data_IF_749054934204
#
_entry.id   IF_749054934204
#
_cell.length_a   1.000
_cell.length_b   1.000
_cell.length_c   1.000
_cell.angle_alpha   90.00
_cell.angle_beta   90.00
_cell.angle_gamma   90.00
#
_symmetry.space_group_name_H-M   'P 1'
#
loop_
_entity.id
_entity.type
_entity.pdbx_description
1 polymer ?
#
# COMPACT_ATOMS: atom_id res chain seq x y z
N UNK A 1 -34.70 -24.90 8.16
CA UNK A 1 -34.65 -25.16 9.65
C UNK A 1 -33.79 -26.02 10.48
N UNK A 2 -32.98 -25.18 11.08
CA UNK A 2 -31.38 -25.76 11.39
C UNK A 2 -31.60 -26.25 12.80
N UNK A 3 -32.19 -27.62 12.71
CA UNK A 3 -31.86 -28.07 14.63
C UNK A 3 -31.24 -27.69 15.23
N UNK A 4 -31.57 -27.01 16.34
CA UNK A 4 -31.06 -26.93 17.69
C UNK A 4 -30.20 -27.99 18.19
N UNK A 5 -28.96 -28.34 18.69
CA UNK A 5 -28.65 -29.57 19.24
C UNK A 5 -28.50 -28.85 21.10
N UNK A 6 -29.49 -29.15 21.75
CA UNK A 6 -29.41 -28.67 22.74
C UNK A 6 -28.18 -29.55 23.69
N UNK A 7 -27.12 -28.53 24.45
CA UNK A 7 -26.10 -28.73 25.44
C UNK A 7 -26.72 -29.63 26.41
N UNK A 8 -25.88 -31.03 26.48
CA UNK A 8 -26.01 -31.86 27.46
C UNK A 8 -26.04 -31.44 29.00
N UNK A 9 -25.47 -30.40 29.13
CA UNK A 9 -24.77 -29.56 30.76
C UNK A 9 -25.41 -28.04 30.22
N UNK A 10 -26.37 -27.49 31.25
CA UNK A 10 -26.44 -26.07 31.30
C UNK A 10 -25.77 -25.48 32.59
N UNK A 11 -25.32 -23.98 32.60
CA UNK A 11 -25.24 -23.15 33.56
C UNK A 11 -26.16 -22.86 34.28
N UNK A 12 -26.05 -22.78 35.43
CA UNK A 12 -27.35 -21.96 36.43
C UNK A 12 -28.18 -20.95 35.81
N UNK A 13 -27.40 -20.11 34.59
CA UNK A 13 -28.16 -19.06 34.02
C UNK A 13 -28.59 -19.44 32.56
N UNK A 14 -29.09 -21.07 32.90
CA UNK A 14 -29.25 -21.52 30.99
C UNK A 14 -28.82 -21.60 29.92
N UNK A 15 -27.39 -21.57 29.99
CA UNK A 15 -26.68 -21.03 29.38
C UNK A 15 -25.70 -22.65 29.07
N UNK A 16 -25.32 -22.74 27.40
CA UNK A 16 -24.43 -23.58 27.37
C UNK A 16 -22.96 -24.06 28.31
N UNK A 17 -22.46 -24.78 28.99
CA UNK A 17 -21.97 -24.98 30.33
C UNK A 17 -20.46 -24.89 29.29
N UNK A 18 -19.29 -24.54 29.92
CA UNK A 18 -18.10 -24.48 29.64
C UNK A 18 -17.52 -26.07 28.59
N UNK A 19 -17.95 -26.93 29.69
CA UNK A 19 -17.73 -28.60 29.37
C UNK A 19 -17.93 -28.62 28.22
N UNK A 20 -19.70 -28.39 27.70
CA UNK A 20 -20.48 -28.94 26.78
C UNK A 20 -19.69 -28.09 25.42
N UNK A 21 -19.33 -26.81 25.53
CA UNK A 21 -18.73 -25.69 24.48
C UNK A 21 -17.60 -26.67 24.05
N UNK A 22 -16.85 -26.77 25.43
CA UNK A 22 -15.71 -27.55 24.79
C UNK A 22 -15.22 -29.35 24.30
N UNK A 23 -16.69 -29.98 24.56
CA UNK A 23 -17.24 -31.40 23.91
C UNK A 23 -17.19 -30.60 22.59
N UNK A 24 -18.02 -29.86 22.31
CA UNK A 24 -18.49 -29.72 21.06
C UNK A 24 -17.45 -28.95 19.99
N UNK A 25 -16.40 -28.26 20.95
CA UNK A 25 -15.20 -27.54 20.23
C UNK A 25 -14.44 -29.18 19.75
N UNK A 26 -14.09 -30.36 20.44
CA UNK A 26 -13.36 -31.35 20.59
C UNK A 26 -14.42 -32.15 19.03
N UNK A 27 -15.82 -31.67 18.69
CA UNK A 27 -16.42 -32.70 17.93
C UNK A 27 -15.83 -31.94 16.31
N UNK A 28 -16.30 -30.82 16.41
CA UNK A 28 -15.78 -30.06 15.66
C UNK A 28 -14.37 -30.21 14.93
N UNK A 29 -13.05 -29.96 15.94
CA UNK A 29 -12.16 -30.57 15.12
C UNK A 29 -11.88 -31.92 14.70
N UNK A 30 -12.51 -32.65 15.84
CA UNK A 30 -12.19 -34.07 14.91
C UNK A 30 -13.06 -34.22 13.42
N UNK A 31 -14.42 -33.52 13.18
CA UNK A 31 -14.86 -33.60 11.72
C UNK A 31 -13.67 -32.63 10.87
N UNK A 32 -13.41 -31.70 11.20
CA UNK A 32 -12.20 -30.76 10.50
C UNK A 32 -11.56 -30.27 10.56
N UNK A 33 -10.32 -30.78 11.47
CA UNK A 33 -9.40 -30.12 12.20
C UNK A 33 -8.81 -30.53 11.24
N UNK A 34 -8.75 -31.81 10.45
CA UNK A 34 -8.07 -32.49 9.40
C UNK A 34 -7.81 -31.11 7.65
N UNK A 35 -9.31 -30.39 7.84
CA UNK A 35 -9.35 -29.82 6.23
C UNK A 35 -9.32 -28.25 6.86
N UNK A 36 -9.67 -27.58 7.96
CA UNK A 36 -9.97 -26.48 8.52
C UNK A 36 -8.86 -26.38 9.68
N UNK A 37 -8.02 -25.27 9.71
CA UNK A 37 -7.19 -24.55 11.10
C UNK A 37 -8.12 -23.44 11.23
N UNK A 38 -7.87 -23.28 12.32
CA UNK A 38 -8.95 -22.35 13.15
C UNK A 38 -7.85 -21.96 14.33
N UNK A 39 -8.02 -20.61 14.77
CA UNK A 39 -7.69 -20.32 16.07
C UNK A 39 -8.72 -21.10 17.22
N UNK A 40 -8.20 -20.99 18.37
CA UNK A 40 -9.14 -21.52 19.44
C UNK A 40 -10.76 -20.84 19.65
N UNK A 41 -10.28 -19.44 19.88
CA UNK A 41 -12.04 -18.38 19.95
C UNK A 41 -12.69 -18.77 18.64
N UNK A 42 -12.40 -18.98 17.49
CA UNK A 42 -13.12 -19.10 16.16
C UNK A 42 -13.58 -20.67 16.10
N UNK A 43 -12.95 -21.68 17.33
CA UNK A 43 -13.93 -22.94 17.27
C UNK A 43 -15.26 -22.73 18.60
N UNK A 44 -14.64 -22.15 19.58
CA UNK A 44 -15.40 -21.74 20.63
C UNK A 44 -16.75 -20.65 20.19
N UNK A 45 -16.69 -20.10 19.15
CA UNK A 45 -17.75 -19.45 18.17
C UNK A 45 -18.74 -20.06 17.96
N UNK A 46 -18.13 -21.19 16.67
CA UNK A 46 -18.94 -22.49 16.23
C UNK A 46 -19.60 -23.17 16.76
N UNK A 47 -19.11 -23.31 18.15
CA UNK A 47 -19.52 -24.58 19.34
C UNK A 47 -20.74 -23.66 19.74
N UNK A 48 -20.23 -22.49 20.07
CA UNK A 48 -21.51 -21.42 20.63
C UNK A 48 -22.41 -21.50 20.02
N UNK A 49 -22.45 -20.83 18.89
CA UNK A 49 -23.31 -20.96 17.53
C UNK A 49 -24.43 -22.12 17.45
N UNK A 50 -23.73 -23.17 17.54
CA UNK A 50 -24.05 -24.86 17.66
C UNK A 50 -25.45 -25.38 18.62
N UNK A 51 -25.07 -24.79 19.82
CA UNK A 51 -25.73 -24.76 21.17
C UNK A 51 -26.46 -23.58 20.78
N UNK A 52 -26.48 -22.17 20.95
CA UNK A 52 -27.91 -21.58 20.91
C UNK A 52 -29.04 -22.47 20.37
N UNK A 53 -29.88 -22.48 20.85
CA UNK A 53 -31.48 -22.78 20.63
C UNK A 53 -32.24 -20.93 20.30
N UNK A 54 -32.88 -20.85 19.47
CA UNK A 54 -33.38 -19.82 19.43
C UNK A 54 -34.37 -19.16 20.27
N UNK A 55 -34.40 -20.12 21.56
CA UNK A 55 -34.56 -19.62 22.70
C UNK A 55 -33.83 -18.30 23.26
N UNK A 56 -32.49 -18.59 22.92
CA UNK A 56 -31.19 -17.40 23.63
C UNK A 56 -31.08 -16.22 22.54
N UNK A 57 -32.36 -15.37 22.19
CA UNK A 57 -32.70 -14.78 21.46
C UNK A 57 -31.28 -13.60 20.87
N UNK A 58 -30.94 -13.07 22.40
CA UNK A 58 -30.25 -11.58 22.81
C UNK A 58 -28.83 -12.18 22.39
N UNK A 59 -28.33 -13.62 22.82
CA UNK A 59 -26.75 -14.36 22.47
C UNK A 59 -26.49 -14.31 21.17
N UNK A 60 -27.83 -14.68 20.25
CA UNK A 60 -27.34 -15.38 19.07
C UNK A 60 -27.53 -14.23 18.22
N UNK A 61 -28.45 -13.43 18.80
CA UNK A 61 -28.47 -12.30 17.75
C UNK A 61 -27.11 -10.91 18.20
N UNK A 62 -26.56 -11.02 18.99
CA UNK A 62 -25.61 -10.43 19.37
C UNK A 62 -23.88 -11.43 18.81
N UNK A 63 -24.21 -11.98 18.42
CA UNK A 63 -22.82 -13.37 17.90
C UNK A 63 -23.11 -12.95 16.37
N UNK A 64 -24.29 -12.77 15.56
CA UNK A 64 -25.03 -12.83 14.08
C UNK A 64 -24.35 -11.29 14.05
N UNK A 65 -24.63 -9.71 14.74
CA UNK A 65 -23.79 -8.74 14.81
C UNK A 65 -22.81 -8.64 14.83
N UNK A 66 -22.02 -9.57 15.60
CA UNK A 66 -20.49 -9.35 15.68
C UNK A 66 -19.70 -10.19 14.35
N UNK A 67 -20.49 -10.96 13.79
CA UNK A 67 -19.98 -11.98 13.13
C UNK A 67 -20.19 -11.10 11.37
N UNK A 68 -21.43 -9.93 11.51
CA UNK A 68 -21.30 -9.49 10.51
C UNK A 68 -20.01 -8.14 10.25
N UNK A 69 -20.39 -7.53 11.88
CA UNK A 69 -19.33 -6.25 11.24
C UNK A 69 -17.58 -6.47 11.44
N UNK A 70 -17.48 -7.80 12.12
CA UNK A 70 -16.17 -8.65 11.57
C UNK A 70 -16.03 -8.86 10.21
N UNK A 71 -16.75 -9.57 10.01
CA UNK A 71 -16.52 -9.11 8.06
C UNK A 71 -16.23 -8.34 7.53
N UNK A 72 -17.23 -6.99 7.77
CA UNK A 72 -17.28 -5.89 7.38
C UNK A 72 -16.00 -5.09 7.18
N UNK A 73 -15.48 -5.17 8.90
CA UNK A 73 -14.51 -4.87 9.45
C UNK A 73 -13.18 -5.14 8.39
N UNK A 74 -13.42 -6.58 7.91
CA UNK A 74 -12.05 -7.88 7.17
C UNK A 74 -12.12 -7.07 5.84
N UNK A 75 -13.14 -6.90 5.66
CA UNK A 75 -13.18 -6.29 4.03
C UNK A 75 -12.52 -5.09 3.79
N UNK A 76 -12.64 -4.34 4.85
CA UNK A 76 -12.23 -2.84 4.72
C UNK A 76 -11.17 -3.05 5.47
N UNK A 77 -10.40 -3.67 5.77
CA UNK A 77 -8.88 -3.84 6.25
C UNK A 77 -8.31 -4.48 4.70
N UNK A 78 -9.16 -5.54 3.78
CA UNK A 78 -8.26 -6.05 2.34
C UNK A 78 -8.17 -5.02 1.44
N UNK A 79 -9.59 -4.37 1.28
CA UNK A 79 -9.63 -2.95 0.54
C UNK A 79 -8.13 -2.13 0.76
N UNK A 80 -8.31 -2.00 1.76
CA UNK A 80 -6.61 -0.75 2.42
C UNK A 80 -5.85 -1.52 1.96
N UNK A 81 -5.01 -3.05 1.89
CA UNK A 81 -4.09 -3.60 1.84
C UNK A 81 -4.07 -3.53 0.12
N UNK A 82 -4.92 -3.43 -0.53
CA UNK A 82 -5.22 -3.77 -2.12
C UNK A 82 -4.52 -2.16 -2.84
N UNK A 83 -5.03 -1.21 -1.62
CA UNK A 83 -4.73 0.30 -2.28
C UNK A 83 -3.41 0.83 -1.72
N UNK A 84 -3.16 0.26 -0.85
CA UNK A 84 -1.35 0.40 -0.28
C UNK A 84 -0.65 -0.28 -1.28
N UNK A 85 -0.82 -1.77 -2.28
CA UNK A 85 -0.19 -1.94 -2.86
C UNK A 85 0.14 -0.78 -4.42
N UNK A 86 -1.40 -0.72 -4.36
CA UNK A 86 -1.46 0.28 -5.63
C UNK A 86 -0.21 1.68 -5.44
N UNK A 87 -0.80 2.02 -4.38
CA UNK A 87 0.16 3.40 -4.01
C UNK A 87 1.74 3.12 -3.79
N UNK A 88 2.30 1.86 -3.47
CA UNK A 88 3.62 1.02 -3.96
C UNK A 88 4.42 0.97 -5.42
N UNK A 89 3.37 0.38 -6.25
CA UNK A 89 3.30 0.61 -7.50
C UNK A 89 3.90 1.44 -7.94
N UNK A 90 2.82 2.88 -7.79
CA UNK A 90 2.75 4.09 -8.46
C UNK A 90 3.96 4.60 -8.21
N UNK A 91 4.42 4.57 -6.83
CA UNK A 91 6.17 5.16 -6.04
C UNK A 91 6.77 4.43 -7.02
N UNK A 92 7.14 3.20 -7.17
CA UNK A 92 8.06 2.63 -7.74
C UNK A 92 8.06 3.18 -9.32
N UNK A 93 7.31 3.65 -9.88
CA UNK A 93 7.14 3.94 -11.08
C UNK A 93 7.49 5.22 -11.49
N UNK A 94 6.95 6.56 -10.52
CA UNK A 94 7.79 7.71 -9.93
C UNK A 94 9.60 7.44 -9.64
N UNK A 95 9.82 6.74 -9.08
CA UNK A 95 10.88 6.59 -8.80
C UNK A 95 11.85 5.79 -9.73
N UNK A 96 11.48 5.29 -10.80
CA UNK A 96 12.18 4.10 -11.96
C UNK A 96 12.46 6.10 -13.07
N UNK A 97 11.02 6.70 -12.70
CA UNK A 97 11.05 7.98 -14.09
C UNK A 97 12.60 8.88 -13.19
N UNK A 98 12.12 9.22 -11.71
CA UNK A 98 12.80 10.61 -11.53
C UNK A 98 14.75 10.15 -11.78
N UNK A 99 15.12 8.12 -12.05
CA UNK A 99 16.19 7.87 -11.96
C UNK A 99 16.88 7.82 -13.27
N UNK A 100 15.97 7.79 -14.55
CA UNK A 100 15.58 7.79 -15.90
C UNK A 100 16.23 9.26 -16.17
N UNK A 101 15.28 10.78 -15.97
CA UNK A 101 15.28 11.74 -15.87
C UNK A 101 16.46 12.18 -14.97
N UNK A 102 17.18 12.13 -14.22
CA UNK A 102 18.55 12.04 -13.50
C UNK A 102 20.08 11.48 -14.55
N UNK A 103 20.02 10.26 -15.09
CA UNK A 103 20.97 9.81 -16.04
C UNK A 103 20.92 10.50 -17.04
N UNK A 104 19.40 10.99 -17.89
CA UNK A 104 19.84 12.28 -19.03
C UNK A 104 20.39 13.35 -18.54
N UNK A 105 19.86 13.95 -17.69
CA UNK A 105 20.42 15.04 -17.05
C UNK A 105 21.91 15.25 -16.88
N UNK A 106 22.43 13.70 -16.27
CA UNK A 106 23.78 13.80 -16.45
C UNK A 106 24.39 13.63 -17.23
N UNK A 107 24.05 13.04 -18.27
CA UNK A 107 24.59 12.78 -19.80
C UNK A 107 24.59 14.24 -20.40
N UNK A 108 23.60 15.12 -20.84
CA UNK A 108 24.00 16.37 -20.58
C UNK A 108 24.23 17.09 -20.65
N UNK A 109 24.90 17.02 -19.12
CA UNK A 109 26.03 17.72 -18.57
C UNK A 109 26.99 17.29 -18.89
N UNK A 110 27.18 16.07 -18.97
CA UNK A 110 28.48 15.26 -19.59
C UNK A 110 29.09 16.51 -21.17
N UNK A 111 27.78 15.67 -21.79
CA UNK A 111 27.89 16.56 -23.07
C UNK A 111 28.65 18.06 -23.15
N UNK A 112 28.35 18.69 -22.79
CA UNK A 112 27.92 20.06 -22.20
C UNK A 112 29.37 20.75 -21.98
N UNK A 113 29.60 20.05 -21.34
CA UNK A 113 30.96 19.92 -20.56
C UNK A 113 32.57 19.75 -21.52
N UNK A 114 32.08 18.67 -22.02
CA UNK A 114 32.99 18.16 -23.31
C UNK A 114 32.55 19.58 -24.16
N UNK A 115 31.54 20.25 -25.03
CA UNK A 115 31.38 21.29 -25.52
C UNK A 115 32.04 22.10 -25.22
N UNK A 116 32.26 22.68 -23.78
CA UNK A 116 33.21 23.57 -23.38
C UNK A 116 34.57 23.63 -23.41
N UNK A 117 35.30 22.29 -23.10
CA UNK A 117 36.42 21.58 -23.16
C UNK A 117 37.10 22.22 -24.27
N UNK A 118 36.22 22.20 -25.85
CA UNK A 118 37.01 22.13 -27.19
C UNK A 118 36.31 23.17 -27.65
N UNK A 119 35.96 24.75 -26.94
CA UNK A 119 36.39 25.83 -27.50
C UNK A 119 37.51 26.45 -26.87
N UNK A 120 38.36 26.84 -27.99
CA UNK A 120 40.13 27.27 -27.84
C UNK A 120 39.95 28.98 -27.46
N UNK A 121 40.83 29.10 -26.45
CA UNK A 121 40.98 30.37 -25.85
C UNK A 121 41.50 30.88 -26.66
N UNK A 122 41.33 31.87 -27.00
CA UNK A 122 42.16 32.73 -27.81
C UNK A 122 43.52 33.17 -27.68
N UNK A 123 44.85 32.94 -28.41
CA UNK A 123 45.93 33.08 -27.80
C UNK A 123 45.79 34.99 -27.76
N UNK A 124 46.86 34.68 -25.96
CA UNK A 124 46.90 36.06 -25.35
C UNK A 124 48.10 36.92 -26.68
N UNK A 125 48.42 36.00 -27.76
CA UNK A 125 49.40 37.03 -28.69
C UNK A 125 48.26 37.34 -29.92
N UNK A 126 46.71 36.91 -30.57
CA UNK A 126 46.20 37.02 -31.86
C UNK A 126 45.03 38.71 -31.09
N UNK A 127 45.18 39.21 -30.38
CA UNK A 127 44.82 40.00 -29.70
C UNK A 127 45.67 41.44 -30.45
N UNK A 128 45.48 41.58 -31.67
CA UNK A 128 45.88 43.12 -33.02
C UNK A 128 45.05 43.97 -32.55
N UNK A 129 45.52 44.95 -31.75
CA UNK A 129 44.53 46.10 -31.81
C UNK A 129 44.18 46.67 -32.94
N UNK A 130 43.10 46.58 -33.21
CA UNK A 130 42.28 47.30 -34.30
C UNK A 130 42.27 48.61 -34.59
N UNK A 131 42.57 49.07 -33.16
CA UNK A 131 41.99 50.54 -33.11
C UNK A 131 43.22 51.65 -33.90
N UNK A 132 44.51 50.92 -33.88
CA UNK A 132 45.40 51.81 -34.74
C UNK A 132 45.77 51.85 -36.22
N UNK A 133 44.17 50.71 -36.71
CA UNK A 133 44.36 50.44 -38.33
C UNK A 133 42.92 50.92 -38.64
N UNK A 134 42.24 51.64 -37.83
CA UNK A 134 41.14 51.98 -38.22
C UNK A 134 41.22 53.71 -38.85
N UNK A 135 41.17 53.34 -40.15
CA UNK A 135 41.20 55.04 -40.88
C UNK A 135 40.13 55.57 -40.78
N UNK A 136 40.12 56.94 -40.26
CA UNK A 136 39.53 57.97 -40.10
C UNK A 136 38.57 58.54 -41.14
N UNK A 137 37.26 57.65 -41.23
CA UNK A 137 36.49 58.30 -42.84
C UNK A 137 35.80 59.93 -42.11
N UNK A 138 36.02 60.67 -43.15
CA UNK A 138 35.25 62.04 -42.56
C UNK A 138 34.22 62.02 -42.36
N UNK A 139 33.90 62.70 -41.29
CA UNK A 139 32.09 62.81 -41.25
C UNK A 139 31.42 63.55 -42.55
N UNK A 140 30.97 63.04 -43.13
CA UNK A 140 30.27 63.87 -44.63
C UNK A 140 29.05 64.16 -44.19
N UNK A 141 28.10 63.56 -43.34
CA UNK A 141 26.73 64.05 -42.10
C UNK A 141 26.78 65.41 -41.86
N UNK A 142 27.64 65.74 -41.43
CA UNK A 142 27.86 67.17 -40.68
C UNK A 142 28.89 68.34 -41.50
N UNK A 143 28.94 68.14 -42.67
CA UNK A 143 28.81 69.41 -43.61
C UNK A 143 28.03 70.33 -43.97
N UNK A 144 27.90 71.69 -43.53
CA UNK A 144 26.93 72.61 -43.63
C UNK A 144 26.28 73.02 -44.57
#
# INVERSE_FOLDING_TARGET
>A
MQACIRPQHTDRSGAAAEVSIREMVSRLQNIWGNTYQASAPTWRMWALERYLSPSDGHVHEHLVHLTRSTRVALDTVNLAIADNQELRNAWESYGRRLKTQRFALEARKVTLEGYLADIPLPDDGDGHDPIPRMENIEDSEHQE
#
